data_IF_791082183831
#
_entry.id   IF_791082183831
#
_cell.length_a   1.000
_cell.length_b   1.000
_cell.length_c   1.000
_cell.angle_alpha   90.00
_cell.angle_beta   90.00
_cell.angle_gamma   90.00
#
_symmetry.space_group_name_H-M   'P 1'
#
loop_
_entity.id
_entity.type
_entity.pdbx_description
1 polymer ?
#
# COMPACT_ATOMS: atom_id res chain seq x y z
N UNK A 1 -5.13 42.10 -18.51
CA UNK A 1 -4.42 40.57 -18.58
C UNK A 1 -4.74 40.05 -17.20
N UNK A 2 -5.84 39.20 -17.20
CA UNK A 2 -6.38 38.58 -16.53
C UNK A 2 -4.63 37.00 -16.25
N UNK A 3 -4.66 36.73 -14.85
CA UNK A 3 -4.08 35.72 -14.57
C UNK A 3 -5.08 34.63 -14.41
N UNK A 4 -4.78 34.29 -15.67
CA UNK A 4 -6.14 32.65 -15.76
C UNK A 4 -5.49 31.37 -14.54
N UNK A 5 -5.96 31.81 -13.37
CA UNK A 5 -5.76 30.79 -12.36
C UNK A 5 -5.55 29.35 -12.84
N UNK A 6 -4.69 28.85 -12.88
CA UNK A 6 -3.86 27.21 -12.75
C UNK A 6 -4.80 26.69 -11.62
N UNK A 7 -5.76 25.84 -12.11
CA UNK A 7 -6.22 25.15 -11.39
C UNK A 7 -5.40 24.16 -11.08
N UNK A 8 -5.57 23.48 -9.31
CA UNK A 8 -4.10 22.77 -8.33
C UNK A 8 -4.46 21.40 -8.89
N UNK A 9 -3.24 20.66 -8.71
CA UNK A 9 -2.80 19.21 -9.54
C UNK A 9 -3.18 18.34 -8.27
N UNK A 10 -3.31 18.91 -7.18
CA UNK A 10 -3.69 17.66 -5.92
C UNK A 10 -4.52 18.86 -5.05
N UNK A 11 -5.05 18.11 -4.35
CA UNK A 11 -5.86 19.17 -2.87
C UNK A 11 -6.01 18.13 -1.79
N UNK A 12 -5.76 18.54 -0.63
CA UNK A 12 -5.09 18.01 0.65
C UNK A 12 -6.81 18.91 1.51
N UNK A 13 -7.05 17.82 1.84
CA UNK A 13 -8.27 17.78 2.52
C UNK A 13 -8.32 17.59 4.18
N UNK A 14 -8.43 18.66 5.06
CA UNK A 14 -8.34 18.05 6.46
C UNK A 14 -10.01 17.32 6.88
N UNK A 15 -10.68 16.09 7.12
CA UNK A 15 -11.75 15.16 7.42
C UNK A 15 -11.87 15.56 9.13
N UNK A 16 -12.73 16.19 9.08
CA UNK A 16 -13.22 17.43 10.42
C UNK A 16 -14.10 16.18 11.07
N UNK A 17 -14.67 15.73 10.45
CA UNK A 17 -16.13 14.49 11.24
C UNK A 17 -14.85 13.56 11.55
N UNK A 18 -13.77 12.61 10.86
CA UNK A 18 -13.27 11.61 11.40
C UNK A 18 -11.86 12.09 12.08
N UNK A 19 -11.87 13.46 12.59
CA UNK A 19 -11.14 14.21 13.06
C UNK A 19 -11.54 14.46 14.39
N UNK A 20 -13.17 15.02 14.80
CA UNK A 20 -13.78 15.32 15.78
C UNK A 20 -14.02 13.68 16.34
N UNK A 21 -14.39 13.04 15.88
CA UNK A 21 -14.49 11.77 16.60
C UNK A 21 -13.44 10.85 16.80
N UNK A 22 -12.30 10.89 15.96
CA UNK A 22 -11.19 10.70 16.80
C UNK A 22 -10.63 11.06 18.22
N UNK A 23 -10.64 12.41 17.81
CA UNK A 23 -10.63 13.77 19.67
C UNK A 23 -10.96 13.11 20.45
N UNK A 24 -12.72 12.60 20.20
CA UNK A 24 -13.36 11.99 21.10
C UNK A 24 -13.08 11.20 22.26
N UNK A 25 -12.88 9.86 20.95
CA UNK A 25 -11.99 8.69 21.23
C UNK A 25 -11.03 9.39 22.09
N UNK A 26 -10.12 9.79 21.32
CA UNK A 26 -8.88 10.19 22.57
C UNK A 26 -9.07 10.37 24.09
N UNK A 27 -9.59 11.28 23.92
CA UNK A 27 -10.30 11.49 25.06
C UNK A 27 -10.79 11.01 26.41
N UNK A 28 -11.78 10.30 25.59
CA UNK A 28 -12.43 9.07 26.65
C UNK A 28 -11.56 8.03 27.10
N UNK A 29 -10.50 7.72 26.23
CA UNK A 29 -9.58 6.97 26.24
C UNK A 29 -8.17 7.14 27.29
N UNK A 30 -7.86 8.34 27.19
CA UNK A 30 -6.79 8.81 28.01
C UNK A 30 -7.84 8.98 29.74
N UNK A 31 -8.71 9.54 29.49
CA UNK A 31 -9.58 9.38 30.86
C UNK A 31 -9.97 7.74 31.67
N UNK A 32 -10.21 6.58 30.61
CA UNK A 32 -9.89 5.41 30.93
C UNK A 32 -8.70 5.31 31.86
N UNK A 33 -7.55 4.93 30.64
CA UNK A 33 -6.63 4.87 31.23
C UNK A 33 -5.75 5.46 32.10
N UNK A 34 -6.27 6.92 32.34
CA UNK A 34 -5.83 7.93 33.78
C UNK A 34 -6.49 7.27 35.18
N UNK A 35 -7.94 6.75 34.96
CA UNK A 35 -7.79 6.37 35.80
C UNK A 35 -7.68 4.71 36.51
N UNK A 36 -7.76 3.94 35.00
CA UNK A 36 -6.62 2.64 35.57
C UNK A 36 -5.02 2.55 35.99
N UNK A 37 -4.78 3.88 34.97
CA UNK A 37 -3.56 3.91 36.00
C UNK A 37 -3.19 4.09 37.58
N UNK A 38 -4.05 5.32 37.92
CA UNK A 38 -4.50 5.80 39.09
C UNK A 38 -5.38 4.61 40.24
N UNK A 39 -5.93 4.09 39.57
CA UNK A 39 -6.69 2.43 40.41
C UNK A 39 -5.47 1.78 41.21
N UNK A 40 -4.36 1.55 39.97
CA UNK A 40 -3.08 0.66 40.24
C UNK A 40 -2.40 1.41 40.91
N UNK A 41 -2.05 2.48 40.73
CA UNK A 41 -0.93 3.19 42.01
C UNK A 41 -1.42 3.57 43.58
N UNK A 42 -2.84 3.11 43.40
CA UNK A 42 -3.50 3.53 44.53
C UNK A 42 -3.23 2.31 45.64
N UNK A 43 -3.83 1.14 44.79
CA UNK A 43 -3.63 -0.35 45.36
C UNK A 43 -2.22 -0.30 45.91
N UNK A 44 -1.20 -0.56 44.83
CA UNK A 44 0.18 -0.49 45.04
C UNK A 44 0.65 -0.18 45.89
N UNK A 45 0.34 1.18 46.26
CA UNK A 45 0.71 2.02 47.45
C UNK A 45 0.11 1.67 49.19
N UNK A 46 -1.34 1.53 48.81
CA UNK A 46 -2.07 1.03 49.90
C UNK A 46 -1.68 -0.26 50.75
N UNK A 47 -1.17 -1.36 49.47
CA UNK A 47 -0.79 -2.46 49.78
C UNK A 47 0.68 -2.48 50.51
N UNK A 48 1.61 -1.51 50.35
CA UNK A 48 2.77 -1.30 50.80
C UNK A 48 2.88 -0.85 51.83
N UNK A 49 1.52 0.01 52.40
CA UNK A 49 1.33 0.66 53.59
C UNK A 49 0.85 -0.12 54.70
N UNK A 50 0.08 -0.98 53.74
CA UNK A 50 -0.86 -1.99 55.21
C UNK A 50 -0.82 -3.16 55.60
N UNK A 51 0.00 -4.17 54.84
CA UNK A 51 0.58 -5.48 54.79
C UNK A 51 2.23 -5.64 55.22
N UNK A 52 2.32 -7.02 56.44
CA UNK A 52 3.49 -6.79 57.07
C UNK A 52 4.20 -7.93 56.67
N UNK A 53 3.50 -8.91 55.58
CA UNK A 53 4.12 -9.97 55.16
C UNK A 53 3.41 -10.23 54.10
N UNK A 54 4.89 -9.89 53.26
CA UNK A 54 4.91 -9.79 51.65
C UNK A 54 5.82 -11.16 51.02
N UNK A 55 5.10 -11.77 50.24
CA UNK A 55 5.74 -12.47 49.18
C UNK A 55 6.08 -11.94 47.92
N UNK A 56 7.37 -11.78 47.77
CA UNK A 56 8.50 -11.13 46.80
C UNK A 56 7.68 -11.39 45.49
N UNK A 57 7.25 -12.50 45.10
CA UNK A 57 6.62 -13.41 44.29
C UNK A 57 5.26 -11.85 43.44
N UNK A 58 4.48 -11.76 44.50
CA UNK A 58 2.92 -10.32 44.13
C UNK A 58 3.66 -9.04 44.31
N UNK A 59 4.85 -8.87 44.68
CA UNK A 59 5.02 -7.33 44.71
C UNK A 59 5.81 -7.38 43.19
N UNK A 60 6.67 -8.34 42.39
CA UNK A 60 7.27 -8.51 41.12
C UNK A 60 6.00 -8.26 40.33
N UNK A 61 4.79 -9.14 40.38
CA UNK A 61 3.77 -9.28 39.41
C UNK A 61 3.37 -8.20 39.51
N UNK A 62 2.90 -7.16 39.73
CA UNK A 62 2.09 -6.06 40.32
C UNK A 62 3.30 -4.91 39.36
N UNK A 63 4.57 -5.29 40.09
CA UNK A 63 5.53 -4.05 39.15
C UNK A 63 5.34 -4.44 37.89
N UNK A 64 5.44 -5.65 37.39
CA UNK A 64 5.50 -6.09 35.49
C UNK A 64 4.39 -5.38 35.02
N UNK A 65 3.25 -5.91 35.87
CA UNK A 65 1.73 -5.35 35.35
C UNK A 65 2.14 -3.61 35.23
N UNK A 66 2.26 -3.08 36.07
CA UNK A 66 2.61 -1.49 36.13
C UNK A 66 2.99 -1.24 34.71
N UNK A 67 4.57 -1.85 34.56
CA UNK A 67 5.28 -1.54 34.06
C UNK A 67 4.94 -2.00 31.75
N UNK A 68 4.15 -2.94 32.09
CA UNK A 68 3.77 -3.26 30.92
C UNK A 68 2.27 -2.24 30.59
N UNK A 69 1.20 -2.09 31.27
CA UNK A 69 0.32 -1.27 31.53
C UNK A 69 0.95 0.52 30.87
N UNK A 70 2.14 0.74 31.38
CA UNK A 70 2.80 2.15 31.39
C UNK A 70 3.24 2.04 29.83
N UNK A 71 3.51 0.97 29.30
CA UNK A 71 4.39 0.93 27.77
C UNK A 71 3.56 0.80 27.13
N UNK A 72 2.09 0.25 27.19
CA UNK A 72 1.22 -0.29 26.22
C UNK A 72 0.24 1.49 26.34
N UNK A 73 0.16 2.24 27.30
CA UNK A 73 -0.44 3.64 27.31
C UNK A 73 0.64 4.57 26.41
N UNK A 74 1.95 4.22 26.42
CA UNK A 74 3.07 5.32 25.98
C UNK A 74 2.91 4.78 24.56
N UNK A 75 2.76 3.53 23.82
CA UNK A 75 2.80 3.51 22.33
C UNK A 75 1.10 3.45 22.20
N UNK A 76 0.47 3.13 22.72
CA UNK A 76 -1.05 4.01 22.39
C UNK A 76 -1.15 5.83 21.96
N UNK A 77 -0.33 6.40 23.16
CA UNK A 77 -0.29 7.91 23.36
C UNK A 77 0.27 8.53 22.13
N UNK A 78 1.54 7.69 21.16
CA UNK A 78 2.47 7.73 20.17
C UNK A 78 1.38 7.67 19.06
N UNK A 79 0.67 6.51 18.79
CA UNK A 79 -0.49 6.04 18.04
C UNK A 79 -1.46 7.68 17.98
N UNK A 80 -1.67 7.86 18.76
CA UNK A 80 -3.36 9.21 18.67
C UNK A 80 -2.58 9.92 18.74
N UNK A 81 -1.61 10.32 18.49
CA UNK A 81 -0.80 11.57 17.71
C UNK A 81 -1.24 12.05 15.70
N UNK A 82 -1.42 10.74 15.54
CA UNK A 82 -0.83 10.87 13.99
C UNK A 82 -3.29 10.30 13.43
N UNK A 83 -3.79 10.30 14.74
CA UNK A 83 -5.59 10.26 14.76
C UNK A 83 -5.63 11.67 14.74
N UNK A 84 -5.02 12.71 15.45
CA UNK A 84 -5.43 13.79 15.77
C UNK A 84 -5.93 14.77 14.73
N UNK A 85 -5.40 14.84 13.89
CA UNK A 85 -5.66 15.60 12.15
C UNK A 85 -5.02 14.65 11.54
N UNK A 86 -6.41 14.16 10.68
CA UNK A 86 -6.50 13.06 9.51
C UNK A 86 -7.02 14.24 8.85
N UNK A 87 -5.41 13.74 7.40
CA UNK A 87 -6.03 14.68 6.23
C UNK A 87 -5.75 13.44 4.94
N UNK A 88 -7.08 13.85 3.86
CA UNK A 88 -6.94 13.12 2.47
C UNK A 88 -6.28 13.64 1.96
N UNK A 89 -5.33 13.09 1.02
CA UNK A 89 -5.44 13.77 -0.69
C UNK A 89 -5.65 13.21 -1.58
N UNK A 90 -5.97 13.84 -2.37
CA UNK A 90 -6.45 13.55 -3.53
C UNK A 90 -6.04 14.42 -4.98
N UNK A 91 -5.41 13.44 -6.05
CA UNK A 91 -4.39 13.76 -6.89
C UNK A 91 -5.85 14.33 -8.43
N UNK A 92 -5.10 15.03 -9.23
CA UNK A 92 -6.54 15.15 -10.88
C UNK A 92 -5.31 15.21 -11.65
N UNK A 93 -4.76 13.68 -11.54
CA UNK A 93 -4.32 13.55 -12.96
C UNK A 93 -4.26 13.67 -14.34
N UNK A 94 -5.97 14.37 -14.74
CA UNK A 94 -6.61 15.01 -15.95
C UNK A 94 -5.84 16.54 -15.69
N UNK A 95 -5.43 16.77 -14.91
CA UNK A 95 -5.16 18.55 -14.96
C UNK A 95 -3.54 18.81 -15.47
N UNK A 96 -2.93 17.42 -15.26
CA UNK A 96 -1.62 17.81 -15.68
C UNK A 96 -1.37 18.25 -17.01
N UNK A 97 -0.32 18.82 -17.36
CA UNK A 97 -0.13 19.36 -19.02
C UNK A 97 0.98 18.42 -19.61
N UNK A 98 0.86 18.20 -20.83
CA UNK A 98 1.27 17.53 -21.75
C UNK A 98 2.45 17.06 -21.53
N UNK A 99 2.42 15.70 -21.88
CA UNK A 99 3.25 14.70 -21.58
C UNK A 99 4.80 14.73 -21.69
N UNK A 100 5.32 15.93 -22.75
CA UNK A 100 6.73 16.25 -22.83
C UNK A 100 6.98 16.69 -21.82
N UNK A 101 6.41 17.18 -20.66
CA UNK A 101 6.57 17.63 -19.28
C UNK A 101 7.07 16.77 -18.43
N UNK A 102 6.79 15.50 -18.53
CA UNK A 102 6.90 14.57 -17.22
C UNK A 102 8.02 13.99 -17.60
N UNK A 103 8.81 13.95 -15.93
CA UNK A 103 9.84 13.33 -15.53
C UNK A 103 10.12 12.24 -16.29
N UNK A 104 11.38 11.53 -15.92
CA UNK A 104 11.75 10.53 -16.04
C UNK A 104 11.65 9.67 -14.84
N UNK A 105 11.33 8.80 -15.11
CA UNK A 105 10.69 7.44 -13.69
C UNK A 105 11.54 6.39 -13.59
N UNK A 106 11.99 5.67 -13.14
CA UNK A 106 13.09 4.29 -13.18
C UNK A 106 12.58 3.59 -11.94
N UNK A 107 11.94 2.09 -12.31
CA UNK A 107 10.83 1.25 -11.66
C UNK A 107 11.88 0.52 -11.37
N UNK A 108 12.20 0.11 -9.56
CA UNK A 108 12.87 -0.97 -9.35
C UNK A 108 12.24 -1.93 -9.19
N UNK A 109 12.51 -2.91 -9.33
CA UNK A 109 12.11 -4.33 -8.99
C UNK A 109 13.37 -5.15 -8.21
N UNK A 110 13.11 -5.89 -7.24
CA UNK A 110 13.93 -6.32 -6.60
C UNK A 110 13.60 -8.26 -6.30
N UNK A 111 14.14 -9.21 -6.34
CA UNK A 111 14.06 -10.67 -6.35
C UNK A 111 14.79 -10.67 -5.47
N UNK A 112 14.49 -12.15 -4.27
CA UNK A 112 15.69 -12.83 -3.94
C UNK A 112 15.49 -14.16 -3.84
N UNK A 113 14.78 -14.79 -4.29
CA UNK A 113 14.47 -16.02 -3.88
C UNK A 113 13.37 -16.81 -4.87
N UNK A 114 13.43 -17.72 -6.26
CA UNK A 114 12.33 -18.04 -6.57
C UNK A 114 11.47 -19.10 -6.31
N UNK A 115 11.28 -19.44 -5.48
CA UNK A 115 10.66 -20.42 -4.16
C UNK A 115 10.07 -19.33 -3.57
N UNK A 116 9.78 -18.56 -2.79
CA UNK A 116 9.43 -17.81 -1.81
C UNK A 116 8.77 -16.43 -3.39
N UNK A 117 9.35 -16.41 -4.18
CA UNK A 117 9.06 -15.30 -5.11
C UNK A 117 8.82 -16.28 -6.33
N UNK A 118 7.79 -16.38 -6.83
CA UNK A 118 7.73 -17.30 -7.93
C UNK A 118 8.38 -16.24 -9.29
N UNK A 119 8.73 -17.13 -10.33
CA UNK A 119 9.55 -16.06 -11.52
C UNK A 119 8.51 -15.67 -12.06
N UNK A 120 7.31 -16.49 -12.24
CA UNK A 120 6.25 -15.47 -12.88
C UNK A 120 5.38 -14.67 -12.46
N UNK A 121 5.07 -15.11 -10.82
CA UNK A 121 4.79 -13.29 -10.49
C UNK A 121 5.60 -12.04 -10.46
N UNK A 122 6.86 -12.34 -10.36
CA UNK A 122 7.81 -11.74 -10.09
C UNK A 122 8.02 -10.89 -11.94
N UNK A 123 7.65 -11.45 -13.16
CA UNK A 123 7.62 -11.43 -14.42
C UNK A 123 6.03 -10.80 -14.97
N UNK A 124 4.83 -11.11 -13.88
CA UNK A 124 3.71 -10.35 -13.94
C UNK A 124 4.13 -8.84 -13.77
N UNK A 125 4.66 -8.80 -12.38
CA UNK A 125 5.05 -7.21 -11.66
C UNK A 125 5.85 -6.62 -12.61
N UNK A 126 6.78 -7.25 -13.42
CA UNK A 126 7.68 -6.62 -14.83
C UNK A 126 6.56 -6.15 -15.57
N UNK A 127 6.42 -6.89 -16.42
CA UNK A 127 5.20 -6.52 -17.37
C UNK A 127 4.20 -5.66 -16.97
N UNK A 128 3.74 -5.61 -15.88
CA UNK A 128 2.81 -4.57 -15.19
C UNK A 128 3.62 -3.16 -15.24
N UNK A 129 4.58 -2.93 -14.65
CA UNK A 129 5.28 -1.83 -14.74
C UNK A 129 5.72 -1.05 -15.82
N UNK A 130 6.12 -2.45 -17.10
CA UNK A 130 5.93 -1.59 -18.17
C UNK A 130 5.32 -0.87 -18.92
N UNK A 131 3.73 -1.39 -18.66
CA UNK A 131 2.48 -1.42 -18.87
C UNK A 131 1.67 -0.05 -18.25
N UNK A 132 2.41 0.70 -17.48
CA UNK A 132 2.42 2.36 -17.15
C UNK A 132 1.55 3.18 -18.36
N UNK A 133 1.47 3.53 -17.32
CA UNK A 133 0.52 4.92 -18.54
C UNK A 133 1.40 6.07 -18.62
N UNK A 134 2.61 6.07 -19.07
CA UNK A 134 3.56 6.97 -19.22
C UNK A 134 4.31 6.72 -20.31
N UNK A 135 5.22 8.32 -20.71
CA UNK A 135 5.69 8.17 -22.29
C UNK A 135 6.79 7.19 -22.54
N UNK A 136 7.08 6.34 -23.41
CA UNK A 136 7.84 5.25 -23.17
C UNK A 136 9.54 5.73 -23.37
N UNK A 137 9.76 6.56 -23.67
CA UNK A 137 11.11 6.94 -23.85
C UNK A 137 11.35 8.00 -22.29
N UNK A 138 10.55 7.91 -21.09
CA UNK A 138 10.66 8.46 -19.84
C UNK A 138 10.36 7.51 -19.09
N UNK A 139 10.07 6.03 -19.28
CA UNK A 139 9.89 5.09 -18.00
C UNK A 139 11.24 3.88 -18.35
N UNK A 140 11.66 3.69 -17.07
CA UNK A 140 12.90 2.96 -17.62
C UNK A 140 12.58 1.68 -16.29
N UNK A 141 12.75 -0.22 -16.41
CA UNK A 141 12.35 -0.78 -15.65
C UNK A 141 13.35 -1.71 -15.37
N UNK A 142 14.32 -1.68 -13.98
CA UNK A 142 14.83 -2.33 -13.72
C UNK A 142 14.38 -3.55 -12.80
N UNK A 143 15.31 -4.74 -13.25
CA UNK A 143 15.20 -6.21 -12.44
C UNK A 143 16.11 -6.33 -11.46
N UNK A 144 16.48 -6.27 -10.58
CA UNK A 144 17.70 -6.56 -9.56
C UNK A 144 16.83 -8.63 -8.96
N UNK A 145 18.50 -9.28 -9.49
CA UNK A 145 17.97 -10.49 -8.58
C UNK A 145 18.96 -10.86 -7.65
N UNK A 146 18.59 -11.16 -6.66
CA UNK A 146 20.13 -11.11 -5.53
C UNK A 146 19.97 -12.83 -5.83
N UNK A 147 18.83 -13.48 -5.71
CA UNK A 147 19.34 -14.75 -5.52
C UNK A 147 19.82 -15.73 -7.03
N UNK A 148 19.70 -14.57 -7.44
CA UNK A 148 20.85 -15.08 -8.69
C UNK A 148 20.68 -16.29 -9.28
N UNK A 149 19.23 -16.88 -9.92
CA UNK A 149 18.80 -18.00 -9.79
C UNK A 149 18.31 -17.80 -11.36
N UNK A 150 19.18 -19.14 -12.28
CA UNK A 150 18.76 -18.96 -13.21
C UNK A 150 17.48 -19.35 -14.27
N UNK A 151 16.52 -19.40 -13.50
CA UNK A 151 15.12 -19.86 -13.64
C UNK A 151 14.50 -18.49 -13.80
N UNK A 152 14.91 -17.17 -13.03
CA UNK A 152 14.40 -15.56 -13.05
C UNK A 152 14.95 -15.02 -14.64
N UNK A 153 16.16 -15.20 -14.80
CA UNK A 153 16.83 -14.42 -15.91
C UNK A 153 15.93 -15.46 -17.21
N UNK A 154 15.99 -16.93 -16.99
CA UNK A 154 14.58 -17.74 -18.31
C UNK A 154 13.39 -17.02 -18.07
N UNK A 155 13.18 -16.84 -17.00
CA UNK A 155 11.54 -16.21 -16.59
C UNK A 155 11.46 -14.64 -17.66
N UNK A 156 12.55 -13.44 -17.34
CA UNK A 156 12.91 -12.90 -17.47
C UNK A 156 12.32 -12.70 -19.22
N UNK A 157 13.70 -13.74 -20.21
CA UNK A 157 13.25 -13.85 -21.42
C UNK A 157 12.16 -13.72 -22.39
N UNK A 158 11.11 -14.78 -21.61
CA UNK A 158 10.27 -15.27 -22.03
C UNK A 158 9.14 -14.39 -21.44
N UNK A 159 9.03 -13.56 -20.07
CA UNK A 159 8.39 -12.12 -19.96
C UNK A 159 8.64 -10.66 -21.33
N UNK A 160 10.19 -10.86 -22.05
CA UNK A 160 10.42 -9.62 -22.39
C UNK A 160 9.43 -10.18 -24.00
N UNK A 161 9.39 -11.72 -24.47
CA UNK A 161 8.78 -12.29 -25.67
C UNK A 161 7.52 -11.64 -25.45
N UNK A 162 6.75 -11.92 -24.34
CA UNK A 162 5.49 -11.87 -23.98
C UNK A 162 4.94 -10.20 -23.87
N UNK A 163 5.86 -8.86 -23.15
CA UNK A 163 5.71 -8.08 -23.40
C UNK A 163 5.53 -6.99 -24.80
N UNK A 164 6.55 -7.86 -25.27
CA UNK A 164 6.13 -7.61 -26.96
C UNK A 164 4.70 -7.54 -27.34
N UNK A 165 3.57 -8.32 -27.28
CA UNK A 165 2.70 -9.09 -27.36
C UNK A 165 1.19 -8.00 -26.91
N UNK A 166 2.01 -8.31 -25.07
CA UNK A 166 0.87 -7.72 -24.16
C UNK A 166 0.68 -5.81 -24.25
N UNK A 167 1.70 -5.29 -24.46
CA UNK A 167 1.64 -3.69 -24.41
C UNK A 167 1.02 -3.28 -25.43
N UNK A 168 1.18 -3.70 -26.79
CA UNK A 168 0.41 -2.76 -27.70
C UNK A 168 -1.08 -3.87 -27.58
N UNK A 169 -1.25 -4.45 -27.66
CA UNK A 169 -2.64 -5.35 -27.25
C UNK A 169 -3.65 -4.08 -25.79
N UNK A 170 -2.55 -4.07 -24.86
CA UNK A 170 -3.34 -3.36 -24.17
C UNK A 170 -3.36 -1.53 -24.63
N UNK A 171 -2.89 -1.17 -25.34
CA UNK A 171 -3.22 0.05 -25.94
C UNK A 171 -3.64 0.14 -27.08
N UNK A 172 -4.06 -0.87 -27.57
CA UNK A 172 -4.76 -0.54 -28.99
C UNK A 172 -6.29 -1.12 -28.35
N UNK A 173 -6.76 -1.51 -27.25
CA UNK A 173 -7.87 -1.80 -26.83
C UNK A 173 -8.42 -1.29 -25.38
N UNK A 174 -7.17 -0.01 -25.15
CA UNK A 174 -7.45 0.47 -23.69
C UNK A 174 -8.03 -0.57 -22.17
N UNK A 175 -7.35 -1.65 -22.31
CA UNK A 175 -7.42 -2.90 -21.24
C UNK A 175 -6.91 -1.91 -20.06
N UNK A 176 -7.69 -1.79 -19.20
CA UNK A 176 -7.47 -1.10 -17.83
C UNK A 176 -6.20 -2.19 -16.67
N UNK A 177 -6.50 -3.67 -16.78
CA UNK A 177 -5.97 -4.40 -16.17
C UNK A 177 -4.56 -4.30 -16.08
N UNK A 178 -3.56 -3.59 -15.76
CA UNK A 178 -1.93 -3.62 -16.40
C UNK A 178 -1.51 -5.32 -15.77
N UNK A 179 -1.86 -6.07 -14.75
CA UNK A 179 -1.33 -7.42 -14.85
C UNK A 179 -1.83 -8.50 -15.99
N UNK A 180 -0.71 -9.33 -16.59
CA UNK A 180 -1.92 -10.46 -17.38
C UNK A 180 -2.40 -11.07 -16.52
N UNK A 181 -1.80 -11.69 -15.42
CA UNK A 181 -2.24 -12.74 -14.69
C UNK A 181 -3.84 -12.51 -14.08
N UNK A 182 -3.86 -10.98 -13.53
CA UNK A 182 -4.89 -10.52 -12.71
C UNK A 182 -6.02 -10.43 -14.14
N UNK A 183 -5.83 -9.84 -15.67
CA UNK A 183 -6.60 -9.47 -16.17
C UNK A 183 -7.09 -10.99 -17.40
N UNK A 184 -5.97 -12.13 -16.70
CA UNK A 184 -6.94 -13.66 -17.66
C UNK A 184 -7.26 -14.28 -16.03
N UNK A 185 -7.72 -13.86 -15.16
CA UNK A 185 -8.29 -14.29 -13.90
C UNK A 185 -9.55 -13.73 -13.64
N UNK A 186 -9.71 -12.68 -14.27
CA UNK A 186 -11.22 -11.91 -14.17
C UNK A 186 -12.09 -12.23 -14.85
N UNK A 187 -13.23 -12.89 -14.15
CA UNK A 187 -14.71 -12.85 -15.09
C UNK A 187 -14.76 -11.73 -16.00
N UNK A 188 -15.70 -11.95 -17.25
CA UNK A 188 -15.86 -11.18 -18.21
C UNK A 188 -16.11 -9.65 -17.86
N UNK A 189 -17.02 -9.36 -16.79
CA UNK A 189 -17.65 -8.35 -16.60
C UNK A 189 -17.41 -6.95 -16.50
N UNK A 190 -16.02 -6.62 -16.43
CA UNK A 190 -15.68 -5.25 -16.23
C UNK A 190 -14.97 -4.40 -17.88
N UNK A 191 -15.39 -5.59 -18.73
CA UNK A 191 -15.03 -4.83 -20.25
C UNK A 191 -16.22 -4.41 -21.46
N UNK A 192 -17.42 -4.30 -20.90
CA UNK A 192 -18.23 -3.72 -22.11
C UNK A 192 -17.84 -3.02 -22.88
N UNK A 193 -17.30 -2.17 -23.00
CA UNK A 193 -17.02 -0.95 -23.69
C UNK A 193 -16.01 -1.94 -25.36
N UNK A 194 -15.08 -2.91 -24.52
CA UNK A 194 -14.33 -3.39 -25.87
C UNK A 194 -14.91 -4.87 -26.45
N UNK A 195 -15.95 -5.31 -26.08
CA UNK A 195 -16.57 -6.60 -26.33
C UNK A 195 -17.43 -6.50 -28.13
N UNK A 196 -17.32 -5.51 -28.12
CA UNK A 196 -18.01 -4.90 -29.45
C UNK A 196 -16.82 -5.21 -30.66
N UNK A 197 -15.69 -5.21 -30.33
CA UNK A 197 -14.72 -5.54 -31.46
C UNK A 197 -14.27 -7.14 -31.83
N UNK A 198 -14.81 -7.58 -32.81
CA UNK A 198 -14.94 -9.07 -33.70
C UNK A 198 -12.90 -9.19 -33.10
N UNK A 199 -12.37 -8.60 -33.94
CA UNK A 199 -11.08 -8.54 -33.26
C UNK A 199 -10.09 -8.83 -32.36
N UNK A 200 -10.39 -8.50 -31.39
CA UNK A 200 -10.31 -8.21 -29.87
C UNK A 200 -10.90 -9.62 -29.30
N UNK A 201 -11.77 -10.46 -29.86
CA UNK A 201 -11.54 -11.84 -29.28
C UNK A 201 -10.61 -12.66 -29.80
N UNK A 202 -10.56 -12.81 -30.82
CA UNK A 202 -9.61 -13.07 -32.03
C UNK A 202 -8.10 -12.91 -30.97
N UNK A 203 -7.49 -11.54 -30.82
CA UNK A 203 -6.50 -11.53 -30.35
C UNK A 203 -6.22 -11.85 -28.87
N UNK A 204 -7.64 -11.84 -27.81
CA UNK A 204 -7.46 -12.20 -26.38
C UNK A 204 -7.04 -13.81 -26.96
N UNK A 205 -8.02 -14.34 -27.61
CA UNK A 205 -7.84 -15.98 -27.75
C UNK A 205 -6.27 -16.43 -27.91
N UNK A 206 -5.97 -15.81 -29.00
CA UNK A 206 -3.88 -16.22 -29.20
C UNK A 206 -3.25 -15.38 -28.08
N UNK A 207 -3.62 -14.20 -27.13
CA UNK A 207 -2.77 -13.87 -26.02
C UNK A 207 -2.68 -15.16 -24.85
N UNK A 208 -4.26 -15.45 -24.63
CA UNK A 208 -4.42 -16.47 -24.18
C UNK A 208 -3.56 -17.78 -24.09
N UNK A 209 -3.16 -18.23 -25.34
CA UNK A 209 -2.33 -19.57 -25.80
C UNK A 209 -0.94 -19.31 -25.54
N UNK A 210 -0.34 -17.78 -25.78
CA UNK A 210 1.13 -17.69 -25.31
C UNK A 210 1.59 -16.76 -24.18
N UNK A 211 0.57 -17.48 -22.85
CA UNK A 211 0.95 -16.97 -21.60
C UNK A 211 1.09 -18.75 -20.59
#
# INVERSE_FOLDING_TARGET
METKQIPPLHTLQVECTLGTINRAHIFMHSFMLLALLYYRISWLFFFFLTSHSHSWSFTLTWFLLLTSELTLSFIWLLAAAYRWRPVSWTAFPELLSDDRRLPRIDVFICTADPVKEPPLDVMNTVVSAMALDYPAEKLWVYLSDDGRADITLYAMRKAFSFAMVWLPFRRKYGVRTRCPNAYFSMKNDEDDGLIMRGEFWSERLKMKRTK
#
